data_IF_225995218583
#
_entry.id   IF_225995218583
#
_cell.length_a   1.000
_cell.length_b   1.000
_cell.length_c   1.000
_cell.angle_alpha   90.00
_cell.angle_beta   90.00
_cell.angle_gamma   90.00
#
_symmetry.space_group_name_H-M   'P 1'
#
loop_
_entity.id
_entity.type
_entity.pdbx_description
1 polymer ?
#
# COMPACT_ATOMS: atom_id res chain seq x y z
N UNK A 1 -11.32 21.13 -12.39
CA UNK A 1 -12.95 20.65 -13.00
C UNK A 1 -12.68 20.22 -14.40
N UNK A 2 -11.34 20.34 -15.14
CA UNK A 2 -11.03 19.36 -16.22
C UNK A 2 -9.56 19.07 -15.88
N UNK A 3 -9.05 19.24 -15.09
CA UNK A 3 -7.66 18.83 -14.48
C UNK A 3 -7.66 17.71 -13.70
N UNK A 4 -8.88 17.58 -12.83
CA UNK A 4 -8.87 16.18 -12.27
C UNK A 4 -9.19 14.90 -12.89
N UNK A 5 -10.41 15.42 -14.06
CA UNK A 5 -10.57 14.52 -15.03
C UNK A 5 -9.36 13.35 -15.73
N UNK A 6 -8.76 14.78 -16.22
CA UNK A 6 -7.55 13.87 -16.89
C UNK A 6 -6.17 13.37 -15.62
N UNK A 7 -6.11 13.64 -14.11
CA UNK A 7 -5.30 12.71 -13.55
C UNK A 7 -6.30 11.79 -13.21
N UNK A 8 -7.47 11.17 -13.07
CA UNK A 8 -8.62 10.24 -13.07
C UNK A 8 -8.33 9.45 -14.13
N UNK A 9 -8.45 10.05 -15.31
CA UNK A 9 -7.84 9.36 -16.46
C UNK A 9 -6.55 8.55 -16.92
N UNK A 10 -5.50 8.91 -16.04
CA UNK A 10 -4.21 7.86 -16.33
C UNK A 10 -4.37 6.53 -15.96
N UNK A 11 -3.64 5.91 -17.60
CA UNK A 11 -3.76 4.58 -17.07
C UNK A 11 -3.13 4.12 -16.22
N UNK A 12 -3.37 3.44 -15.18
CA UNK A 12 -3.28 2.66 -14.07
C UNK A 12 -3.24 3.52 -12.65
N UNK A 13 -3.86 4.74 -12.60
CA UNK A 13 -3.41 5.54 -11.82
C UNK A 13 -5.18 4.69 -10.57
N UNK A 14 -6.05 4.98 -11.35
CA UNK A 14 -7.20 4.27 -10.50
C UNK A 14 -7.08 3.07 -9.87
N UNK A 15 -6.92 1.89 -10.49
CA UNK A 15 -6.62 0.61 -9.51
C UNK A 15 -5.57 0.66 -8.95
N UNK A 16 -4.56 1.32 -8.87
CA UNK A 16 -3.90 1.65 -7.54
C UNK A 16 -4.42 2.31 -6.57
N UNK A 17 -4.71 3.34 -6.80
CA UNK A 17 -5.60 4.29 -5.31
C UNK A 17 -6.79 2.84 -4.76
N UNK A 18 -7.33 2.11 -5.83
CA UNK A 18 -8.35 1.29 -5.21
C UNK A 18 -7.47 -0.27 -4.87
N UNK A 19 -6.18 -0.22 -5.05
CA UNK A 19 -5.78 -1.13 -4.57
C UNK A 19 -5.09 -1.06 -2.90
N UNK A 20 -4.81 0.39 -2.89
CA UNK A 20 -4.30 0.72 -1.83
C UNK A 20 -5.31 1.04 -0.62
N UNK A 21 -6.63 1.63 -0.92
CA UNK A 21 -7.76 1.40 -0.07
C UNK A 21 -7.96 -0.39 0.48
N UNK A 22 -7.75 -0.98 -0.77
CA UNK A 22 -8.37 -2.10 -0.18
C UNK A 22 -7.14 -3.13 0.90
N UNK A 23 -5.92 -2.56 0.71
CA UNK A 23 -4.68 -2.95 1.50
C UNK A 23 -4.81 -2.74 2.56
N UNK A 24 -5.30 -1.21 3.17
CA UNK A 24 -5.40 -0.78 4.20
C UNK A 24 -6.51 -1.40 4.84
N UNK A 25 -7.95 -1.42 4.31
CA UNK A 25 -8.79 -2.37 5.03
C UNK A 25 -8.44 -3.61 5.41
N UNK A 26 -7.97 -4.58 4.76
CA UNK A 26 -7.35 -5.71 5.00
C UNK A 26 -6.25 -5.53 5.76
N UNK A 27 -5.75 -5.11 6.30
CA UNK A 27 -4.44 -4.67 7.40
C UNK A 27 -4.85 -4.36 8.10
N UNK A 28 -6.35 -3.48 8.19
CA UNK A 28 -6.88 -2.87 9.67
C UNK A 28 -7.81 -3.94 10.02
N UNK A 29 -8.42 -5.12 9.13
CA UNK A 29 -9.06 -5.84 9.56
C UNK A 29 -8.54 -6.91 9.93
N UNK A 30 -7.07 -7.47 9.49
CA UNK A 30 -6.13 -8.39 10.08
C UNK A 30 -5.43 -8.03 11.73
N UNK A 31 -5.55 -6.47 11.87
CA UNK A 31 -5.26 -5.83 13.30
C UNK A 31 -5.87 -6.22 14.48
N UNK A 32 -7.44 -6.12 13.64
CA UNK A 32 -8.57 -6.43 14.56
C UNK A 32 -8.48 -7.49 15.07
N UNK A 33 -8.29 -8.57 14.03
CA UNK A 33 -8.79 -9.93 14.19
C UNK A 33 -7.25 -10.34 14.89
N UNK A 34 -6.11 -9.67 14.88
CA UNK A 34 -4.79 -10.70 15.61
C UNK A 34 -5.00 -9.82 16.84
N UNK A 35 -5.56 -8.62 17.13
CA UNK A 35 -5.65 -8.13 18.55
C UNK A 35 -6.65 -8.92 19.93
N UNK A 36 -7.83 -9.72 18.80
CA UNK A 36 -8.72 -10.01 19.56
C UNK A 36 -8.03 -11.67 19.89
N UNK A 37 -7.89 -12.33 19.12
CA UNK A 37 -7.69 -13.71 18.45
C UNK A 37 -6.21 -14.11 18.98
N UNK A 38 -5.59 -13.14 19.24
CA UNK A 38 -4.28 -13.92 18.93
C UNK A 38 -2.94 -13.47 19.63
N UNK A 39 -3.65 -11.76 20.25
CA UNK A 39 -2.75 -11.25 21.11
C UNK A 39 -2.51 -11.53 22.53
N UNK A 40 -3.34 -12.74 23.05
CA UNK A 40 -3.55 -13.02 24.38
C UNK A 40 -2.47 -14.27 23.99
N UNK A 41 -2.19 -14.71 23.78
CA UNK A 41 -0.88 -15.85 23.29
C UNK A 41 0.66 -15.62 23.03
N UNK A 42 0.97 -14.30 23.01
CA UNK A 42 1.78 -14.09 22.79
C UNK A 42 2.18 -12.83 23.96
N UNK A 43 4.02 -12.52 24.10
CA UNK A 43 4.36 -11.47 24.85
C UNK A 43 3.98 -10.17 24.07
N UNK A 44 4.35 -9.15 25.17
CA UNK A 44 4.51 -7.53 25.00
C UNK A 44 5.49 -7.60 23.60
N UNK A 45 6.48 -8.32 23.66
CA UNK A 45 7.20 -7.72 22.41
C UNK A 45 7.69 -8.27 21.06
N UNK A 46 6.85 -9.77 21.36
CA UNK A 46 6.36 -10.64 19.78
C UNK A 46 5.39 -10.42 19.27
N UNK A 47 4.22 -9.53 19.96
CA UNK A 47 3.12 -8.77 19.05
C UNK A 47 3.39 -7.99 18.38
N UNK A 48 4.40 -6.70 19.09
CA UNK A 48 4.65 -6.08 18.61
C UNK A 48 6.21 -5.85 17.19
N UNK A 49 6.78 -6.95 17.67
CA UNK A 49 7.48 -7.86 16.53
C UNK A 49 6.47 -7.85 15.43
N UNK A 50 4.95 -9.10 15.31
CA UNK A 50 4.55 -8.98 14.57
C UNK A 50 3.78 -7.79 13.62
N UNK A 51 3.28 -6.99 14.60
CA UNK A 51 2.49 -5.80 13.61
C UNK A 51 3.67 -4.90 13.30
N UNK A 52 5.08 -4.86 13.07
CA UNK A 52 6.33 -4.48 12.77
C UNK A 52 6.33 -5.04 11.23
N UNK A 53 6.54 -6.56 11.24
CA UNK A 53 6.38 -7.24 9.96
C UNK A 53 4.94 -7.22 9.25
N UNK A 54 4.27 -7.10 9.82
CA UNK A 54 2.84 -6.87 9.14
C UNK A 54 2.92 -5.56 8.39
N UNK A 55 3.27 -4.25 8.67
CA UNK A 55 3.04 -2.97 8.09
C UNK A 55 4.18 -3.00 7.15
N UNK A 56 6.00 -4.15 7.10
CA UNK A 56 7.06 -3.66 6.23
C UNK A 56 6.15 -4.39 4.89
N UNK A 57 5.15 -5.67 5.19
CA UNK A 57 4.41 -6.06 4.21
C UNK A 57 3.96 -5.72 3.51
N UNK A 58 3.15 -4.82 4.19
CA UNK A 58 1.93 -3.88 3.31
C UNK A 58 3.07 -2.47 2.72
N UNK A 59 3.98 -2.12 3.51
CA UNK A 59 4.43 -1.17 2.81
C UNK A 59 5.34 -1.89 1.61
N UNK A 60 6.01 -2.60 1.32
CA UNK A 60 6.30 -3.37 0.41
C UNK A 60 5.00 -3.62 -0.50
N UNK A 61 4.47 -3.82 -0.50
CA UNK A 61 3.25 -4.23 -1.30
C UNK A 61 2.85 -2.51 -1.85
N UNK A 62 2.37 -1.81 -1.20
CA UNK A 62 2.26 -0.33 -1.57
C UNK A 62 3.02 0.22 -2.58
N UNK A 63 4.77 -0.07 -1.72
CA UNK A 63 5.67 0.48 -2.53
C UNK A 63 6.10 -0.61 -3.72
N UNK A 64 6.05 -1.27 -4.20
CA UNK A 64 6.35 -1.94 -5.20
C UNK A 64 5.56 -2.23 -6.12
N UNK A 65 3.89 -0.98 -5.91
CA UNK A 65 2.88 -1.31 -6.69
C UNK A 65 3.24 0.08 -7.26
N UNK A 66 3.69 0.85 -6.52
CA UNK A 66 3.51 2.84 -6.93
C UNK A 66 5.39 2.65 -7.40
N UNK A 67 6.04 2.18 -6.52
CA UNK A 67 7.66 2.59 -7.42
C UNK A 67 7.83 1.81 -8.95
N UNK A 68 7.34 0.50 -9.17
CA UNK A 68 7.08 0.19 -10.87
C UNK A 68 6.72 1.30 -11.38
N UNK A 69 5.61 2.13 -11.35
CA UNK A 69 5.04 3.10 -11.86
C UNK A 69 5.72 4.65 -11.97
N UNK A 70 6.14 4.89 -11.04
CA UNK A 70 6.81 5.88 -10.93
C UNK A 70 8.46 5.90 -11.77
N UNK A 71 9.19 4.58 -11.82
CA UNK A 71 10.12 4.49 -12.63
C UNK A 71 9.84 4.33 -13.83
N UNK A 72 8.98 3.63 -14.35
CA UNK A 72 8.35 3.75 -15.84
C UNK A 72 7.72 5.01 -16.28
N UNK A 73 7.45 6.28 -15.38
CA UNK A 73 7.06 7.92 -16.04
C UNK A 73 7.71 8.20 -15.38
N UNK A 74 8.76 8.13 -14.97
CA UNK A 74 10.27 9.19 -14.78
C UNK A 74 10.92 8.89 -15.41
N UNK A 75 11.20 7.84 -16.04
CA UNK A 75 12.24 7.45 -17.48
C UNK A 75 11.29 8.13 -18.94
N UNK A 76 10.44 8.61 -18.86
CA UNK A 76 9.83 9.03 -20.07
C UNK A 76 10.03 10.72 -19.92
N UNK A 77 10.62 11.31 -18.81
CA UNK A 77 10.54 12.93 -18.18
C UNK A 77 12.21 12.77 -19.30
N UNK A 78 13.06 12.23 -19.32
CA UNK A 78 14.60 11.88 -19.66
C UNK A 78 14.37 11.39 -21.20
N UNK A 79 13.65 11.39 -21.83
CA UNK A 79 13.53 11.22 -23.58
C UNK A 79 12.97 11.59 -24.34
N UNK A 80 13.16 12.96 -24.00
CA UNK A 80 12.35 13.99 -24.82
C UNK A 80 13.49 15.41 -24.99
N UNK A 81 14.42 15.06 -25.25
CA UNK A 81 15.68 15.94 -26.13
C UNK A 81 16.40 15.66 -27.09
#
# INVERSE_FOLDING_TARGET
>A
MAEDEAVLKTPGFAWRVSLSIVVVMGWLAFLILWVTFYAAAFTLIENSVIVLVSLLIVGAILGASWASWGIKYGRTCGRQK
#
